data_IF_577283489184
#
_entry.id   IF_577283489184
#
_cell.length_a   1.000
_cell.length_b   1.000
_cell.length_c   1.000
_cell.angle_alpha   90.00
_cell.angle_beta   90.00
_cell.angle_gamma   90.00
#
_symmetry.space_group_name_H-M   'P 1'
#
loop_
_entity.id
_entity.type
_entity.pdbx_description
1 polymer ?
#
# COMPACT_ATOMS: atom_id res chain seq x y z
N UNK A 1 -9.29 -2.92 -11.47
CA UNK A 1 -8.69 -2.96 -10.39
C UNK A 1 -7.97 -1.85 -10.42
N UNK A 2 -7.92 -1.30 -8.99
CA UNK A 2 -6.73 0.31 -8.78
C UNK A 2 -6.10 0.01 -7.49
N UNK A 3 -4.59 0.19 -8.05
CA UNK A 3 -3.52 0.34 -7.36
C UNK A 3 -3.49 1.79 -6.62
N UNK A 4 -2.98 1.96 -5.31
CA UNK A 4 -2.64 3.31 -4.53
C UNK A 4 -1.67 2.97 -3.63
N UNK A 5 -0.52 3.08 -3.95
CA UNK A 5 0.49 3.13 -3.28
C UNK A 5 0.26 4.94 -2.17
N UNK A 6 1.00 4.96 -0.57
CA UNK A 6 1.05 5.64 0.47
C UNK A 6 2.06 5.94 0.86
N UNK A 7 2.92 6.54 0.35
CA UNK A 7 4.14 6.45 1.17
C UNK A 7 4.03 7.79 1.68
N UNK A 8 4.81 7.47 3.26
CA UNK A 8 5.22 8.15 4.02
C UNK A 8 6.48 8.57 4.85
N UNK A 9 6.42 9.04 5.69
CA UNK A 9 8.04 9.43 6.58
C UNK A 9 9.32 9.49 5.62
N UNK A 10 8.96 9.65 4.59
CA UNK A 10 10.07 10.49 3.67
C UNK A 10 10.23 11.60 3.34
N UNK A 11 11.51 12.62 2.39
CA UNK A 11 10.95 12.88 1.64
C UNK A 11 10.66 12.82 0.44
N UNK A 12 9.77 13.81 -0.51
CA UNK A 12 9.61 13.50 -2.28
C UNK A 12 10.31 12.81 -3.02
N UNK A 13 11.96 13.49 -2.87
CA UNK A 13 12.87 13.38 -3.83
C UNK A 13 12.75 11.22 -3.83
N UNK A 14 13.33 10.89 -2.34
CA UNK A 14 13.71 9.28 -1.82
C UNK A 14 12.11 8.46 -2.74
N UNK A 15 10.96 9.35 -2.03
CA UNK A 15 9.59 8.73 -2.44
C UNK A 15 9.32 8.41 -4.25
N UNK A 16 9.91 9.55 -5.04
CA UNK A 16 10.12 9.39 -6.01
C UNK A 16 11.23 8.31 -7.12
N UNK A 17 12.10 8.29 -6.27
CA UNK A 17 13.48 7.69 -6.74
C UNK A 17 13.00 5.92 -6.45
N UNK A 18 12.03 5.68 -5.35
CA UNK A 18 11.79 4.27 -5.16
C UNK A 18 10.64 3.86 -6.30
N UNK A 19 9.90 4.94 -6.78
CA UNK A 19 8.56 4.54 -7.40
C UNK A 19 9.36 4.28 -8.95
N UNK A 20 10.29 5.07 -8.99
CA UNK A 20 11.28 5.05 -10.29
C UNK A 20 11.26 3.89 -10.57
N UNK A 21 12.61 3.32 -9.41
CA UNK A 21 13.16 2.26 -9.27
C UNK A 21 12.78 0.67 -9.29
N UNK A 22 11.61 0.76 -9.25
CA UNK A 22 10.51 -0.27 -9.06
C UNK A 22 9.70 -0.25 -9.99
N UNK A 23 9.70 0.47 -10.70
CA UNK A 23 8.45 0.31 -12.05
C UNK A 23 7.00 0.44 -11.46
N UNK A 24 6.78 1.40 -9.93
CA UNK A 24 5.44 1.15 -9.40
C UNK A 24 4.24 2.36 -10.39
N UNK A 25 4.04 1.67 -11.71
CA UNK A 25 3.01 2.33 -12.72
C UNK A 25 1.58 2.80 -11.93
N UNK A 26 1.74 3.01 -10.88
CA UNK A 26 0.51 3.28 -10.41
C UNK A 26 -0.12 4.40 -9.50
N UNK A 27 -0.81 5.01 -9.15
CA UNK A 27 -0.56 6.16 -8.53
C UNK A 27 0.19 6.15 -7.17
N UNK A 28 1.14 6.86 -6.84
CA UNK A 28 1.79 7.20 -5.52
C UNK A 28 1.23 8.16 -4.94
N UNK A 29 0.56 8.19 -3.57
CA UNK A 29 0.44 9.33 -2.98
C UNK A 29 1.55 9.60 -1.84
N UNK A 30 1.94 11.06 -1.57
CA UNK A 30 2.82 11.45 -0.52
C UNK A 30 2.05 11.72 1.02
N UNK A 31 1.70 11.33 1.93
CA UNK A 31 1.09 11.01 2.90
C UNK A 31 1.63 11.68 4.40
N UNK A 32 2.33 13.29 3.70
CA UNK A 32 3.57 14.15 4.12
C UNK A 32 2.74 13.98 5.65
N UNK A 33 1.95 14.36 5.99
CA UNK A 33 1.30 14.55 8.06
C UNK A 33 0.65 13.25 8.22
N UNK A 34 0.57 12.25 7.80
CA UNK A 34 0.60 11.05 8.13
C UNK A 34 -1.04 10.25 8.22
N UNK A 35 -1.85 11.34 7.78
CA UNK A 35 -3.29 11.28 8.42
C UNK A 35 -4.27 10.17 7.46
N UNK A 36 -3.41 9.57 5.77
CA UNK A 36 -3.89 8.68 5.90
C UNK A 36 -3.52 7.44 5.87
N UNK A 37 -2.49 7.14 6.70
CA UNK A 37 -1.55 6.26 7.21
C UNK A 37 -2.93 6.09 9.05
N UNK A 38 -2.97 7.39 9.78
CA UNK A 38 -3.69 7.04 11.08
C UNK A 38 -5.23 6.40 10.62
N UNK A 39 -5.78 7.13 9.29
CA UNK A 39 -6.96 7.06 9.21
C UNK A 39 -7.35 5.04 8.79
N UNK A 40 -6.11 4.77 8.39
CA UNK A 40 -6.13 2.77 7.74
C UNK A 40 -5.76 2.45 9.36
N UNK A 41 -5.37 2.94 10.51
CA UNK A 41 -4.87 2.74 11.66
C UNK A 41 -3.14 1.42 11.28
N UNK A 42 -2.61 2.13 10.19
CA UNK A 42 -1.63 1.48 9.80
C UNK A 42 -0.22 2.49 10.90
N UNK A 43 0.43 1.44 11.79
CA UNK A 43 1.34 1.66 12.73
C UNK A 43 3.00 1.37 11.79
N UNK A 44 3.16 0.74 11.15
CA UNK A 44 4.34 0.65 10.21
C UNK A 44 4.30 0.31 9.19
N UNK A 45 5.01 0.27 7.58
CA UNK A 45 5.27 -0.43 6.90
C UNK A 45 6.04 -1.55 6.62
N UNK A 46 5.81 -2.84 6.47
CA UNK A 46 4.71 -3.01 4.98
C UNK A 46 3.37 -2.63 5.49
N UNK A 47 2.28 -2.19 4.77
CA UNK A 47 1.16 -2.40 5.21
C UNK A 47 -0.37 -2.73 3.64
N UNK A 48 -1.05 -2.99 3.43
CA UNK A 48 -1.98 -3.17 2.80
C UNK A 48 -2.99 -3.67 3.05
N UNK A 49 -4.47 -2.55 2.35
CA UNK A 49 -5.41 -2.41 2.47
C UNK A 49 -6.51 -3.10 1.06
N UNK A 50 -7.09 -4.40 1.20
CA UNK A 50 -8.10 -4.97 0.21
C UNK A 50 -9.22 -5.06 0.41
N UNK A 51 -9.66 -3.35 -0.95
CA UNK A 51 -11.08 -3.09 -0.60
C UNK A 51 -12.01 -3.47 -1.39
N UNK A 52 -13.50 -3.68 -1.18
CA UNK A 52 -13.82 -4.51 -2.34
C UNK A 52 -15.12 -3.47 -2.60
N UNK A 53 -15.46 -3.49 -3.68
CA UNK A 53 -16.62 -2.36 -4.26
C UNK A 53 -18.17 -2.64 -3.24
N UNK A 54 -18.29 -3.43 -2.48
CA UNK A 54 -19.25 -3.20 -1.68
C UNK A 54 -18.62 -2.45 -0.05
N UNK A 55 -17.45 -1.76 0.05
CA UNK A 55 -16.76 -0.99 1.27
C UNK A 55 -16.47 -2.00 1.88
N UNK A 56 -16.24 -2.93 1.97
CA UNK A 56 -15.67 -4.09 3.03
C UNK A 56 -13.99 -4.10 2.59
N UNK A 57 -13.55 -4.28 3.61
CA UNK A 57 -11.95 -4.18 3.47
C UNK A 57 -11.11 -5.07 4.53
N UNK A 58 -9.92 -5.74 3.99
CA UNK A 58 -8.98 -6.56 4.74
C UNK A 58 -7.86 -6.22 5.28
N UNK A 59 -7.03 -5.94 5.56
CA UNK A 59 -5.91 -5.39 6.23
C UNK A 59 -4.07 -6.38 6.71
N UNK A 60 -3.48 -6.19 6.41
CA UNK A 60 -2.20 -7.05 6.21
C UNK A 60 -1.15 -6.17 6.77
N UNK A 61 -0.71 -6.42 7.61
CA UNK A 61 0.39 -5.29 7.89
C UNK A 61 1.07 -6.78 9.75
N UNK A 62 2.56 -7.43 8.22
CA UNK A 62 3.10 -8.29 8.68
C UNK A 62 4.65 -7.40 9.01
N UNK A 63 5.09 -7.23 9.90
CA UNK A 63 6.73 -6.60 10.41
C UNK A 63 7.84 -7.46 10.16
N UNK A 64 7.43 -8.80 10.24
CA UNK A 64 8.17 -9.96 10.03
C UNK A 64 8.87 -10.61 8.56
N UNK A 65 8.13 -10.26 7.48
CA UNK A 65 8.30 -10.86 6.31
C UNK A 65 7.28 -10.16 5.26
N UNK A 66 7.72 -9.76 4.06
CA UNK A 66 7.10 -9.58 3.10
C UNK A 66 6.08 -9.96 2.28
N UNK A 67 5.12 -9.71 2.14
CA UNK A 67 4.29 -10.45 1.20
C UNK A 67 4.91 -11.03 -0.15
N UNK A 68 4.55 -12.11 -0.41
CA UNK A 68 4.81 -13.46 -1.65
C UNK A 68 4.10 -12.51 -3.06
N UNK A 69 4.57 -12.85 -3.73
CA UNK A 69 3.52 -12.43 -5.12
C UNK A 69 2.47 -13.05 -5.60
N UNK A 70 2.64 -14.67 -4.81
CA UNK A 70 1.63 -15.64 -5.04
C UNK A 70 0.54 -14.93 -4.20
N UNK A 71 0.90 -14.46 -2.91
CA UNK A 71 0.16 -14.10 -2.11
C UNK A 71 -0.79 -12.53 -2.27
N UNK A 72 -0.09 -12.08 -2.50
CA UNK A 72 -0.81 -10.95 -3.16
C UNK A 72 -1.62 -10.97 -4.62
N UNK A 73 -1.10 -11.55 -5.82
CA UNK A 73 -2.16 -12.13 -6.86
C UNK A 73 -3.32 -12.82 -6.26
N UNK A 74 -3.24 -13.58 -4.97
CA UNK A 74 -4.82 -14.74 -4.48
C UNK A 74 -5.41 -13.54 -3.87
N UNK A 75 -4.87 -12.26 -3.17
CA UNK A 75 -5.92 -11.40 -2.41
C UNK A 75 -5.90 -10.84 -3.67
N UNK A 76 -5.66 -10.35 -4.66
CA UNK A 76 -6.32 -9.02 -5.55
C UNK A 76 -7.19 -10.53 -6.29
N UNK A 77 -7.26 -11.06 -6.73
CA UNK A 77 -8.12 -12.01 -7.16
C UNK A 77 -9.53 -12.07 -6.70
N UNK A 78 -9.44 -12.37 -4.99
CA UNK A 78 -10.47 -12.52 -4.19
C UNK A 78 -11.23 -11.08 -3.85
N UNK A 79 -10.89 -10.26 -4.80
CA UNK A 79 -11.60 -8.55 -4.66
C UNK A 79 -12.91 -8.81 -6.15
N UNK A 80 -13.16 -9.41 -6.60
CA UNK A 80 -13.69 -9.52 -7.98
C UNK A 80 -15.02 -10.29 -8.02
#
# INVERSE_FOLDING_TARGET
MTFIGVAGRADVASMQDFAAKYHLNFTNLNDADGSIWARFGVPWQPAYVFERSDGTSTFVNNPTSAMSQQELSDRVAALT
#
